data_IF_428174234835
#
_entry.id   IF_428174234835
#
_cell.length_a   1.000
_cell.length_b   1.000
_cell.length_c   1.000
_cell.angle_alpha   90.00
_cell.angle_beta   90.00
_cell.angle_gamma   90.00
#
_symmetry.space_group_name_H-M   'P 1'
#
loop_
_entity.id
_entity.type
_entity.pdbx_description
1 polymer ?
#
# COMPACT_ATOMS: atom_id res chain seq x y z
N UNK A 1 -19.27 -33.54 6.30
CA UNK A 1 -19.93 -34.19 4.78
C UNK A 1 -21.54 -33.37 4.43
N UNK A 2 -22.53 -33.35 5.20
CA UNK A 2 -23.78 -33.12 4.82
C UNK A 2 -23.71 -31.40 4.71
N UNK A 3 -22.76 -30.57 4.93
CA UNK A 3 -22.96 -28.68 4.96
C UNK A 3 -21.72 -28.85 3.90
N UNK A 4 -20.85 -29.40 4.02
CA UNK A 4 -19.48 -29.51 2.33
C UNK A 4 -20.92 -29.78 1.05
N UNK A 5 -21.16 -30.99 1.34
CA UNK A 5 -22.25 -31.33 -0.38
C UNK A 5 -23.18 -29.92 -0.63
N UNK A 6 -24.29 -29.44 0.47
CA UNK A 6 -24.52 -28.67 0.01
C UNK A 6 -24.29 -27.48 -0.38
N UNK A 7 -23.54 -27.06 0.47
CA UNK A 7 -22.40 -25.73 -0.35
C UNK A 7 -22.03 -25.88 -1.73
N UNK A 8 -21.26 -26.97 -1.64
CA UNK A 8 -20.62 -27.39 -3.30
C UNK A 8 -21.56 -27.55 -4.04
N UNK A 9 -22.47 -28.10 -4.18
CA UNK A 9 -23.67 -27.94 -5.05
C UNK A 9 -24.70 -26.71 -5.54
N UNK A 10 -24.38 -25.56 -4.26
CA UNK A 10 -24.70 -24.75 -4.55
C UNK A 10 -24.21 -23.59 -5.26
N UNK A 11 -22.92 -23.68 -4.53
CA UNK A 11 -21.87 -22.80 -5.87
C UNK A 11 -21.25 -23.36 -7.33
N UNK A 12 -21.60 -24.87 -7.15
CA UNK A 12 -21.63 -25.52 -9.03
C UNK A 12 -22.54 -24.93 -9.72
N UNK A 13 -23.56 -24.98 -9.30
CA UNK A 13 -25.07 -23.97 -9.94
C UNK A 13 -24.67 -22.92 -10.16
N UNK A 14 -24.14 -21.97 -9.16
CA UNK A 14 -24.41 -20.89 -9.53
C UNK A 14 -22.91 -20.36 -10.49
N UNK A 15 -21.68 -20.89 -10.04
CA UNK A 15 -20.74 -20.57 -10.91
C UNK A 15 -20.62 -20.98 -12.18
N UNK A 16 -22.20 -22.34 -12.95
CA UNK A 16 -22.10 -22.48 -14.12
C UNK A 16 -22.66 -21.42 -14.90
N UNK A 17 -23.43 -20.76 -14.31
CA UNK A 17 -24.33 -19.54 -14.75
C UNK A 17 -23.38 -18.45 -15.03
N UNK A 18 -22.47 -17.95 -13.80
CA UNK A 18 -21.42 -16.95 -14.03
C UNK A 18 -20.27 -17.12 -14.58
N UNK A 19 -19.96 -18.71 -15.16
CA UNK A 19 -18.21 -19.20 -15.50
C UNK A 19 -18.42 -18.54 -16.91
N UNK A 20 -19.11 -18.24 -17.98
CA UNK A 20 -18.85 -18.13 -19.16
C UNK A 20 -18.46 -16.73 -19.21
N UNK A 21 -19.02 -15.69 -18.18
CA UNK A 21 -18.86 -14.07 -18.70
C UNK A 21 -17.35 -13.70 -18.00
N UNK A 22 -17.37 -14.46 -16.75
CA UNK A 22 -16.20 -14.81 -16.56
C UNK A 22 -15.08 -14.42 -17.31
N UNK A 23 -15.32 -16.01 -18.03
CA UNK A 23 -13.89 -16.52 -18.89
C UNK A 23 -13.85 -15.46 -20.34
N UNK A 24 -15.31 -14.87 -20.59
CA UNK A 24 -15.13 -13.89 -21.53
C UNK A 24 -14.34 -12.69 -21.28
N UNK A 25 -14.23 -12.41 -19.96
CA UNK A 25 -13.91 -10.57 -19.13
C UNK A 25 -12.34 -11.37 -19.37
N UNK A 26 -12.14 -12.02 -18.67
CA UNK A 26 -9.90 -12.61 -18.44
C UNK A 26 -9.60 -13.66 -19.63
N UNK A 27 -10.55 -13.62 -20.63
CA UNK A 27 -10.30 -14.26 -21.74
C UNK A 27 -9.46 -15.39 -21.48
N UNK A 28 -9.44 -16.04 -20.71
CA UNK A 28 -8.73 -17.26 -19.85
C UNK A 28 -10.07 -18.73 -19.80
N UNK A 29 -10.06 -20.04 -20.07
CA UNK A 29 -10.69 -21.24 -19.41
C UNK A 29 -10.61 -20.76 -17.80
N UNK A 30 -11.69 -20.94 -17.92
CA UNK A 30 -11.86 -20.94 -16.27
C UNK A 30 -12.76 -22.33 -15.70
N UNK A 31 -12.42 -23.15 -14.60
CA UNK A 31 -13.00 -24.23 -14.45
C UNK A 31 -13.44 -23.91 -13.57
N UNK A 32 -15.47 -24.45 -13.78
CA UNK A 32 -16.36 -23.92 -12.45
C UNK A 32 -16.34 -25.01 -11.92
N UNK A 33 -15.75 -26.36 -11.86
CA UNK A 33 -15.24 -27.62 -10.70
C UNK A 33 -14.51 -26.75 -9.70
N UNK A 34 -13.24 -26.02 -10.06
CA UNK A 34 -12.01 -25.44 -9.28
C UNK A 34 -12.33 -24.24 -8.40
N UNK A 35 -13.49 -23.48 -9.32
CA UNK A 35 -14.20 -22.16 -8.51
C UNK A 35 -14.80 -22.63 -7.50
N UNK A 36 -16.19 -23.64 -7.95
CA UNK A 36 -16.89 -24.41 -7.02
C UNK A 36 -16.02 -25.08 -5.56
N UNK A 37 -15.38 -25.61 -6.07
CA UNK A 37 -14.20 -25.95 -4.79
C UNK A 37 -13.35 -25.27 -4.12
N UNK A 38 -12.87 -23.73 -4.55
CA UNK A 38 -12.57 -22.66 -3.73
C UNK A 38 -13.52 -22.17 -2.92
N UNK A 39 -14.51 -21.51 -3.32
CA UNK A 39 -15.87 -20.71 -2.97
C UNK A 39 -16.43 -21.72 -1.92
N UNK A 40 -16.82 -23.32 -1.89
CA UNK A 40 -17.29 -24.16 -0.80
C UNK A 40 -16.01 -23.64 -0.20
N UNK A 41 -14.68 -24.31 0.16
CA UNK A 41 -14.21 -24.25 1.14
C UNK A 41 -13.91 -22.87 2.00
N UNK A 42 -13.87 -21.73 0.98
CA UNK A 42 -14.30 -20.57 1.65
C UNK A 42 -15.13 -20.05 2.53
N UNK A 43 -16.46 -20.61 2.19
CA UNK A 43 -17.56 -20.36 2.51
C UNK A 43 -17.29 -21.18 3.98
N UNK A 44 -16.91 -22.35 4.20
CA UNK A 44 -17.48 -23.11 5.34
C UNK A 44 -16.10 -22.77 6.29
N UNK A 45 -14.73 -21.90 5.67
CA UNK A 45 -14.47 -21.09 6.56
C UNK A 45 -14.94 -20.32 7.18
N UNK A 46 -15.29 -19.35 6.41
CA UNK A 46 -15.92 -17.90 6.82
C UNK A 46 -17.64 -18.26 7.87
N UNK A 47 -17.86 -19.44 7.67
CA UNK A 47 -19.18 -19.97 8.68
C UNK A 47 -18.31 -20.43 10.29
N UNK A 48 -17.17 -20.80 9.90
CA UNK A 48 -16.44 -21.26 11.22
C UNK A 48 -15.83 -19.90 11.79
N UNK A 49 -15.57 -19.30 11.07
CA UNK A 49 -14.72 -18.05 11.97
C UNK A 49 -15.56 -16.72 12.04
N UNK A 50 -17.06 -16.59 11.53
CA UNK A 50 -18.00 -15.57 11.94
C UNK A 50 -18.80 -16.13 13.19
N UNK A 51 -18.72 -16.99 13.62
CA UNK A 51 -19.15 -17.67 15.11
C UNK A 51 -18.09 -17.43 15.63
N UNK A 52 -17.02 -17.46 15.51
CA UNK A 52 -15.71 -17.31 16.76
C UNK A 52 -15.83 -15.35 16.82
N UNK A 53 -15.93 -14.86 15.86
CA UNK A 53 -15.90 -13.60 16.01
C UNK A 53 -16.90 -13.30 16.45
N UNK A 54 -18.02 -13.56 16.24
CA UNK A 54 -19.41 -13.11 16.90
C UNK A 54 -19.39 -13.16 18.75
N UNK A 55 -18.52 -14.12 18.95
CA UNK A 55 -18.52 -14.47 20.10
C UNK A 55 -17.09 -13.07 20.60
N UNK A 56 -16.35 -13.46 19.84
CA UNK A 56 -15.54 -12.33 20.96
C UNK A 56 -15.93 -10.86 20.55
N UNK A 57 -16.65 -10.44 20.01
CA UNK A 57 -17.57 -8.97 19.51
C UNK A 57 -18.67 -8.68 20.64
N UNK A 58 -19.36 -10.21 21.23
CA UNK A 58 -20.21 -10.26 21.99
C UNK A 58 -19.39 -9.81 23.65
N UNK A 59 -18.16 -10.53 23.83
CA UNK A 59 -17.34 -10.62 24.91
C UNK A 59 -16.98 -9.64 25.46
N UNK A 60 -16.76 -8.97 24.17
CA UNK A 60 -15.58 -7.41 24.21
C UNK A 60 -16.74 -6.16 24.35
N UNK A 61 -17.79 -6.29 22.82
CA UNK A 61 -18.55 -5.07 23.22
C UNK A 61 -17.97 -3.95 22.58
N UNK A 62 -17.24 -4.12 21.63
CA UNK A 62 -16.34 -2.62 21.35
C UNK A 62 -17.42 -1.80 20.38
N UNK A 63 -17.21 -0.32 20.93
CA UNK A 63 -17.73 0.91 20.40
C UNK A 63 -17.16 1.09 18.87
N UNK A 64 -15.74 0.74 18.72
CA UNK A 64 -15.54 0.61 17.78
C UNK A 64 -14.66 -0.15 16.99
N UNK A 65 -14.45 -0.50 15.56
CA UNK A 65 -13.40 -1.48 15.55
C UNK A 65 -12.46 -0.71 14.62
N UNK A 66 -11.08 -0.97 14.30
CA UNK A 66 -10.13 -0.15 13.90
C UNK A 66 -9.68 -1.22 13.14
N UNK A 67 -9.46 -1.28 11.54
CA UNK A 67 -8.68 -2.16 10.87
C UNK A 67 -7.70 -1.88 9.64
N UNK A 68 -7.08 -2.62 9.31
CA UNK A 68 -6.43 -2.48 7.89
C UNK A 68 -6.69 -3.67 6.93
N UNK A 69 -6.49 -2.92 5.57
CA UNK A 69 -6.57 -4.33 4.43
C UNK A 69 -7.53 -4.94 4.91
N UNK A 70 -9.02 -4.05 5.04
CA UNK A 70 -10.20 -4.24 4.74
C UNK A 70 -10.76 -5.31 3.94
N UNK A 71 -9.72 -5.84 2.84
CA UNK A 71 -10.34 -6.82 2.11
C UNK A 71 -9.44 -8.45 2.22
N UNK A 72 -9.35 -8.27 3.32
CA UNK A 72 -8.92 -9.84 3.78
C UNK A 72 -10.58 -10.62 4.58
N UNK A 73 -10.74 -11.42 4.36
CA UNK A 73 -11.80 -12.34 5.00
C UNK A 73 -11.90 -11.96 6.00
N UNK A 74 -11.30 -12.22 7.51
CA UNK A 74 -11.30 -11.81 8.91
C UNK A 74 -11.84 -10.56 9.14
N UNK A 75 -11.14 -9.17 8.52
CA UNK A 75 -11.64 -8.19 8.41
C UNK A 75 -13.37 -8.11 7.63
N UNK A 76 -13.33 -8.43 6.66
CA UNK A 76 -14.79 -8.36 5.61
C UNK A 76 -16.02 -9.48 6.47
N UNK A 77 -15.24 -10.36 7.45
CA UNK A 77 -16.60 -10.99 8.46
C UNK A 77 -16.88 -10.14 9.66
N UNK A 78 -15.61 -9.43 10.47
CA UNK A 78 -15.58 -7.87 11.38
C UNK A 78 -16.85 -7.11 10.72
N UNK A 79 -16.27 -6.78 9.60
CA UNK A 79 -17.49 -5.63 9.63
C UNK A 79 -19.08 -5.45 9.04
N UNK A 80 -18.91 -6.96 8.50
CA UNK A 80 -20.48 -7.50 8.30
C UNK A 80 -21.24 -7.86 9.79
N UNK A 81 -20.44 -8.05 10.83
CA UNK A 81 -20.91 -8.64 11.96
C UNK A 81 -21.10 -7.15 12.62
N UNK A 82 -20.53 -6.03 12.80
CA UNK A 82 -20.26 -5.10 13.03
C UNK A 82 -21.70 -4.30 12.69
N UNK A 83 -21.68 -4.14 11.22
CA UNK A 83 -22.90 -3.67 10.56
C UNK A 83 -24.28 -4.29 11.19
N UNK A 84 -24.35 -5.13 11.53
CA UNK A 84 -25.78 -5.97 11.71
C UNK A 84 -25.90 -5.61 13.34
N UNK A 85 -24.35 -5.40 13.90
CA UNK A 85 -24.48 -4.94 15.48
C UNK A 85 -24.59 -3.17 15.34
N UNK A 86 -24.40 -2.81 14.81
CA UNK A 86 -24.79 -1.56 14.48
C UNK A 86 -23.42 -0.34 15.28
N UNK A 87 -22.35 -1.36 15.14
CA UNK A 87 -20.87 -0.97 15.71
C UNK A 87 -20.00 -0.21 14.67
N UNK A 88 -19.46 0.53 14.72
CA UNK A 88 -18.90 1.71 13.31
C UNK A 88 -17.23 0.80 13.46
N UNK A 89 -16.87 0.28 11.62
CA UNK A 89 -15.67 -0.03 11.33
C UNK A 89 -14.99 0.84 10.49
N UNK A 90 -13.95 0.86 11.26
CA UNK A 90 -13.07 1.92 10.20
C UNK A 90 -11.62 1.91 9.93
N UNK A 91 -11.32 1.91 8.33
CA UNK A 91 -10.24 0.64 8.02
C UNK A 91 -9.41 2.31 8.05
N UNK A 92 -8.24 2.17 8.71
CA UNK A 92 -6.51 2.98 8.52
C UNK A 92 -6.47 2.77 7.14
N UNK A 93 -5.69 3.80 6.69
CA UNK A 93 -5.25 3.62 5.10
C UNK A 93 -3.22 3.42 5.60
N UNK A 94 -3.23 1.92 4.60
CA UNK A 94 -2.01 1.68 5.04
C UNK A 94 -0.95 1.47 4.03
N UNK A 95 -1.39 2.11 2.97
CA UNK A 95 -0.25 2.39 1.83
C UNK A 95 -0.94 2.87 1.02
N UNK A 96 -0.34 2.47 -0.48
CA UNK A 96 -0.73 3.34 -2.07
C UNK A 96 -1.96 2.25 -1.92
N UNK A 97 -3.06 2.97 -1.97
CA UNK A 97 -4.68 2.67 -2.43
C UNK A 97 -4.89 2.82 -4.22
N UNK A 98 -3.96 2.93 -5.08
CA UNK A 98 -4.19 3.80 -6.60
C UNK A 98 -3.98 2.06 -6.92
N UNK A 99 -4.63 2.04 -7.96
CA UNK A 99 -4.79 0.67 -8.94
C UNK A 99 -4.99 -0.31 -7.97
N UNK A 100 -5.35 -0.62 -6.67
CA UNK A 100 -6.00 -1.74 -6.55
C UNK A 100 -7.83 -1.43 -6.23
N UNK A 101 -7.95 -3.18 -6.73
CA UNK A 101 -9.02 -3.31 -7.46
C UNK A 101 -10.09 -3.70 -6.21
N UNK A 102 -9.68 -4.09 -4.95
CA UNK A 102 -10.12 -3.97 -3.56
C UNK A 102 -10.76 -2.44 -3.65
N UNK A 103 -10.47 -1.46 -3.61
CA UNK A 103 -11.13 -0.26 -3.22
C UNK A 103 -11.85 0.04 -4.42
N UNK A 104 -12.68 -0.41 -5.70
CA UNK A 104 -12.97 0.21 -6.73
C UNK A 104 -14.39 -0.71 -6.97
N UNK A 105 -15.71 0.00 -6.48
CA UNK A 105 -16.80 -0.10 -6.58
C UNK A 105 -17.77 0.11 -7.19
N UNK A 106 -19.09 -0.20 -7.87
CA UNK A 106 -19.76 0.34 -8.39
C UNK A 106 -20.14 1.70 -7.74
N UNK A 107 -21.27 2.50 -8.52
CA UNK A 107 -21.94 3.62 -7.31
C UNK A 107 -22.90 2.85 -7.07
N UNK A 108 -23.40 3.40 -5.54
CA UNK A 108 -24.60 3.04 -4.78
C UNK A 108 -24.92 1.51 -4.55
N UNK A 109 -24.19 0.90 -4.52
CA UNK A 109 -23.95 -0.39 -3.96
C UNK A 109 -23.42 -0.46 -1.97
N UNK A 110 -24.21 -1.53 -1.80
CA UNK A 110 -24.65 -1.54 -0.48
C UNK A 110 -23.08 -2.50 -0.03
N UNK A 111 -22.07 -2.94 0.73
CA UNK A 111 -21.40 -3.82 0.35
C UNK A 111 -20.99 -3.64 1.90
N UNK A 112 -21.66 -4.99 2.90
CA UNK A 112 -22.14 -4.98 4.49
C UNK A 112 -20.65 -5.77 4.67
N UNK A 113 -19.48 -6.27 4.14
CA UNK A 113 -18.23 -6.94 4.26
C UNK A 113 -17.45 -5.74 4.11
N UNK A 114 -17.47 -4.52 3.81
CA UNK A 114 -16.82 -2.71 3.60
C UNK A 114 -16.85 -2.60 5.04
N UNK A 115 -15.93 -1.95 5.35
CA UNK A 115 -15.82 -1.03 6.33
C UNK A 115 -16.77 -0.10 6.45
N UNK A 116 -17.42 0.89 7.56
CA UNK A 116 -18.31 2.32 7.43
C UNK A 116 -18.04 3.54 7.28
N UNK A 117 -16.52 3.35 7.41
CA UNK A 117 -15.84 4.40 7.51
C UNK A 117 -14.34 4.04 6.89
N UNK A 118 -13.68 5.12 6.16
CA UNK A 118 -12.02 4.58 5.52
C UNK A 118 -11.60 6.42 6.38
N UNK A 119 -10.50 6.24 6.91
CA UNK A 119 -9.54 7.16 7.11
C UNK A 119 -8.40 7.17 6.17
N UNK A 120 -8.02 8.64 5.48
CA UNK A 120 -6.98 8.90 4.84
C UNK A 120 -5.86 9.75 5.16
N UNK A 121 -5.04 9.36 4.64
CA UNK A 121 -3.50 10.10 4.15
C UNK A 121 -3.84 11.87 4.45
N UNK A 122 -4.49 11.36 2.79
CA UNK A 122 -5.21 13.02 3.09
C UNK A 122 -6.08 12.78 1.95
N UNK A 123 -6.64 14.32 0.75
CA UNK A 123 -7.46 14.40 0.41
C UNK A 123 -7.06 13.74 -1.27
N UNK A 124 -6.09 13.78 -1.48
CA UNK A 124 -5.14 13.06 -2.74
C UNK A 124 -5.85 11.44 -3.21
N UNK A 125 -6.01 11.24 -1.74
CA UNK A 125 -5.91 9.69 -1.98
C UNK A 125 -7.52 9.20 -1.93
N UNK A 126 -8.59 9.95 -1.63
CA UNK A 126 -9.83 9.91 -1.95
C UNK A 126 -10.02 9.78 -3.85
N UNK A 127 -9.47 10.55 -4.56
CA UNK A 127 -9.39 10.84 -5.97
C UNK A 127 -8.75 9.02 -6.22
N UNK A 128 -8.19 8.58 -5.58
CA UNK A 128 -7.49 7.48 -6.21
C UNK A 128 -8.30 6.01 -5.83
N UNK A 129 -9.94 5.86 -5.10
CA UNK A 129 -10.43 5.07 -4.54
C UNK A 129 -12.07 5.41 -5.41
N UNK A 130 -12.73 4.11 -5.69
CA UNK A 130 -14.30 4.48 -5.63
C UNK A 130 -14.61 3.35 -4.83
N UNK A 131 -14.74 3.91 -3.53
CA UNK A 131 -15.54 2.92 -2.19
C UNK A 131 -17.28 2.96 -2.11
N UNK A 132 -17.77 1.78 -1.45
CA UNK A 132 -18.98 2.02 -1.73
C UNK A 132 -19.63 2.83 -0.41
N UNK A 133 -19.20 4.08 -0.13
CA UNK A 133 -19.22 4.66 0.85
C UNK A 133 -19.62 5.83 0.21
N UNK A 134 -20.89 6.92 1.09
CA UNK A 134 -21.15 8.55 1.15
C UNK A 134 -19.16 9.11 1.07
N UNK A 135 -19.37 10.17 0.46
CA UNK A 135 -18.33 11.05 0.57
C UNK A 135 -18.11 11.41 2.19
N UNK A 136 -18.68 11.64 2.80
CA UNK A 136 -18.61 12.08 4.17
C UNK A 136 -17.65 11.28 5.28
N UNK A 137 -18.48 9.76 4.80
CA UNK A 137 -17.50 8.74 5.70
C UNK A 137 -15.89 8.24 4.66
N UNK A 138 -15.95 8.74 3.99
CA UNK A 138 -14.51 8.82 3.52
C UNK A 138 -13.22 10.04 3.77
N UNK A 139 -12.73 10.07 4.88
CA UNK A 139 -11.95 10.73 5.87
C UNK A 139 -10.43 11.16 5.66
N UNK A 140 -10.37 12.32 5.67
CA UNK A 140 -8.76 12.68 5.86
C UNK A 140 -8.29 12.72 6.89
N UNK A 141 -7.28 12.19 7.85
CA UNK A 141 -7.17 11.96 8.75
C UNK A 141 -5.42 13.00 9.21
N UNK A 142 -4.88 11.88 7.70
CA UNK A 142 -2.96 11.95 7.94
C UNK A 142 -2.34 10.77 8.55
N UNK A 143 -1.15 10.94 9.13
CA UNK A 143 -0.37 9.63 9.01
C UNK A 143 0.64 9.81 10.39
N UNK A 144 -0.05 9.63 11.80
CA UNK A 144 0.57 9.81 12.37
C UNK A 144 2.18 9.74 12.77
N UNK A 145 2.54 8.47 12.48
CA UNK A 145 3.34 7.78 12.45
C UNK A 145 4.46 8.86 11.30
N UNK A 146 4.31 9.30 10.39
CA UNK A 146 5.10 9.54 9.04
C UNK A 146 5.45 11.02 9.92
N UNK A 147 4.19 11.62 10.25
CA UNK A 147 4.35 12.88 10.84
C UNK A 147 4.92 13.10 11.67
N UNK A 148 5.55 11.99 12.79
CA UNK A 148 6.55 11.52 13.73
C UNK A 148 7.70 11.72 13.52
N UNK A 149 7.84 10.84 12.50
CA UNK A 149 9.21 10.65 11.47
C UNK A 149 9.84 11.72 11.15
N UNK A 150 8.79 12.27 10.60
CA UNK A 150 9.38 13.62 9.82
C UNK A 150 10.50 14.60 10.90
N UNK A 151 9.58 14.78 12.11
CA UNK A 151 10.17 16.16 13.02
C UNK A 151 11.00 15.40 13.61
N UNK A 152 11.20 14.15 14.01
CA UNK A 152 12.64 13.44 14.30
C UNK A 152 13.59 13.58 13.34
N UNK A 153 13.46 13.49 12.16
CA UNK A 153 14.46 13.53 11.33
C UNK A 153 14.65 14.59 10.50
N UNK A 154 13.80 16.12 10.80
CA UNK A 154 14.13 17.17 10.19
C UNK A 154 15.44 17.75 10.35
N UNK A 155 16.42 17.67 11.12
CA UNK A 155 17.74 18.66 11.19
C UNK A 155 18.76 17.50 10.66
N UNK A 156 18.61 16.12 10.69
CA UNK A 156 19.24 15.42 9.61
C UNK A 156 18.84 15.78 7.92
N UNK A 157 17.68 16.27 8.08
CA UNK A 157 17.39 16.35 6.75
C UNK A 157 17.54 17.77 5.77
N UNK A 158 17.90 18.54 6.93
CA UNK A 158 18.35 20.06 6.18
C UNK A 158 19.45 20.05 6.20
N UNK A 159 20.48 18.93 6.72
CA UNK A 159 21.98 19.13 6.61
C UNK A 159 22.24 18.64 5.14
N UNK A 160 21.69 18.10 4.17
CA UNK A 160 21.60 17.28 2.79
C UNK A 160 22.33 18.00 1.96
N UNK A 161 22.83 19.20 2.14
CA UNK A 161 24.04 20.13 1.65
C UNK A 161 24.91 19.79 1.34
N UNK A 162 25.94 18.74 2.19
CA UNK A 162 27.03 17.81 2.45
C UNK A 162 27.37 17.59 0.98
N UNK A 163 28.50 17.27 0.74
CA UNK A 163 29.23 17.14 -0.07
C UNK A 163 29.44 15.70 -1.07
N UNK A 164 29.00 14.79 -0.41
CA UNK A 164 28.02 13.51 -1.16
C UNK A 164 26.96 13.36 -1.33
N UNK A 165 26.27 13.63 -2.79
CA UNK A 165 24.99 13.21 -3.04
C UNK A 165 24.51 11.74 -3.06
N UNK A 166 24.03 11.69 -1.91
CA UNK A 166 23.40 9.83 -2.05
C UNK A 166 22.13 9.45 -2.56
N UNK A 167 21.87 8.56 -3.77
CA UNK A 167 20.61 8.12 -4.25
C UNK A 167 20.31 6.86 -3.12
N UNK A 168 19.16 6.80 -2.90
CA UNK A 168 18.31 5.54 -2.32
C UNK A 168 17.47 4.79 -3.56
N UNK A 169 17.68 3.52 -3.50
CA UNK A 169 16.55 2.79 -4.79
C UNK A 169 15.80 1.72 -3.26
N UNK A 170 14.91 1.77 -3.93
CA UNK A 170 13.54 0.93 -2.47
C UNK A 170 13.50 -0.61 -3.37
N UNK A 171 13.92 -1.33 -2.84
CA UNK A 171 13.70 -2.39 -3.59
C UNK A 171 12.12 -3.26 -3.19
N UNK A 172 11.93 -4.02 -4.29
CA UNK A 172 10.20 -4.40 -3.83
C UNK A 172 10.92 -6.40 -4.42
N UNK A 173 10.07 -6.98 -3.24
CA UNK A 173 9.88 -8.55 -3.70
C UNK A 173 10.15 -9.25 -4.93
N UNK A 174 9.13 -8.39 -5.85
CA UNK A 174 8.62 -9.38 -6.95
C UNK A 174 8.96 -8.77 -7.99
N UNK A 175 10.16 -7.49 -7.95
CA UNK A 175 10.88 -6.87 -8.71
C UNK A 175 12.08 -6.95 -8.85
N UNK A 176 12.78 -7.42 -7.47
CA UNK A 176 14.02 -7.40 -7.16
C UNK A 176 15.13 -7.69 -8.06
N UNK A 177 14.89 -8.47 -9.07
CA UNK A 177 16.17 -9.40 -9.93
C UNK A 177 16.18 -8.09 -10.84
N UNK A 178 15.39 -7.78 -11.61
CA UNK A 178 15.50 -6.30 -12.56
C UNK A 178 16.01 -5.12 -12.31
N UNK A 179 15.48 -4.81 -11.11
CA UNK A 179 15.83 -3.63 -10.01
C UNK A 179 17.07 -3.58 -9.61
N UNK A 180 17.72 -4.79 -8.88
CA UNK A 180 19.58 -4.88 -8.82
C UNK A 180 20.39 -4.90 -9.28
N UNK A 181 19.54 -5.38 -11.17
CA UNK A 181 20.81 -5.38 -12.18
C UNK A 181 20.53 -3.57 -12.63
N UNK A 182 18.99 -2.75 -12.65
CA UNK A 182 19.66 -1.63 -13.38
C UNK A 182 20.48 -0.87 -12.23
N UNK A 183 20.14 -1.15 -10.96
CA UNK A 183 20.93 -0.73 -10.20
C UNK A 183 22.43 -0.10 -9.79
N UNK A 184 22.68 -1.69 -9.54
CA UNK A 184 24.42 -2.01 -10.72
C UNK A 184 24.71 -1.39 -11.80
N UNK A 185 24.24 -1.32 -13.22
CA UNK A 185 24.32 -0.49 -14.46
C UNK A 185 24.60 0.29 -14.23
N UNK A 186 23.38 1.50 -13.14
CA UNK A 186 23.52 2.85 -12.71
C UNK A 186 25.05 2.84 -12.40
N UNK A 187 25.38 1.93 -10.88
CA UNK A 187 26.63 2.62 -10.62
C UNK A 187 27.86 2.56 -11.36
N UNK A 188 27.95 1.56 -12.23
CA UNK A 188 28.89 1.96 -13.35
C UNK A 188 29.11 2.65 -14.26
N UNK A 189 28.05 3.33 -14.75
CA UNK A 189 27.55 4.57 -15.24
C UNK A 189 28.18 5.73 -14.80
N UNK A 190 28.27 5.81 -12.87
CA UNK A 190 27.96 7.12 -12.39
C UNK A 190 29.64 7.50 -12.30
N UNK A 191 30.87 6.50 -12.10
CA UNK A 191 32.00 6.77 -11.68
C UNK A 191 31.91 7.36 -10.23
N UNK A 192 31.37 6.62 -9.22
CA UNK A 192 32.08 7.15 -7.96
C UNK A 192 30.65 8.71 -7.44
N UNK A 193 30.29 9.59 -8.63
CA UNK A 193 29.78 10.74 -8.11
C UNK A 193 28.36 10.87 -7.24
N UNK A 194 28.25 9.67 -6.87
CA UNK A 194 26.95 9.23 -5.82
C UNK A 194 27.36 8.39 -4.90
N UNK A 195 26.76 8.42 -3.73
CA UNK A 195 26.98 7.65 -2.85
C UNK A 195 25.35 6.29 -3.20
N UNK A 196 25.60 4.93 -3.41
CA UNK A 196 24.25 4.44 -3.80
C UNK A 196 23.87 3.31 -2.81
N UNK A 197 22.76 3.59 -2.04
CA UNK A 197 22.36 2.83 -0.87
C UNK A 197 20.95 2.07 -1.65
N UNK A 198 21.01 0.61 -1.64
CA UNK A 198 19.99 -0.37 -1.88
C UNK A 198 19.27 -0.74 -1.06
N UNK A 199 18.03 -0.31 -0.58
CA UNK A 199 17.22 -1.01 0.81
C UNK A 199 16.23 -2.53 0.12
N UNK A 200 16.79 -3.09 0.43
CA UNK A 200 16.25 -4.74 0.15
C UNK A 200 15.09 -4.19 0.97
N UNK A 201 13.62 -5.15 0.44
CA UNK A 201 12.18 -5.48 0.79
C UNK A 201 12.85 -6.00 2.30
N UNK A 202 11.94 -6.30 3.36
CA UNK A 202 12.14 -7.21 4.25
C UNK A 202 12.04 -8.89 3.71
N UNK A 203 11.23 -9.31 3.36
CA UNK A 203 11.04 -10.41 2.47
C UNK A 203 11.99 -11.06 1.69
N UNK A 204 13.22 -10.04 1.26
CA UNK A 204 14.53 -10.33 0.13
C UNK A 204 15.46 -10.51 1.32
N UNK A 205 15.63 -10.44 2.82
CA UNK A 205 17.00 -10.09 3.39
C UNK A 205 17.37 -11.35 3.39
N UNK A 206 16.98 -12.57 3.80
CA UNK A 206 17.34 -14.25 3.98
C UNK A 206 17.76 -14.59 2.57
N UNK A 207 17.87 -14.30 1.63
CA UNK A 207 18.02 -14.96 0.59
C UNK A 207 18.85 -14.22 -0.44
N UNK A 208 19.18 -12.98 -0.37
CA UNK A 208 19.68 -11.50 -1.17
C UNK A 208 20.78 -11.98 -1.91
N UNK A 209 21.68 -12.83 -1.19
CA UNK A 209 23.14 -12.70 -1.95
C UNK A 209 22.82 -13.87 -2.79
N UNK A 210 21.61 -14.94 -2.88
CA UNK A 210 21.77 -16.04 -3.85
C UNK A 210 21.09 -15.82 -4.86
N UNK A 211 19.77 -14.48 -4.69
CA UNK A 211 19.07 -14.08 -5.72
C UNK A 211 19.74 -12.80 -6.64
N UNK A 212 20.80 -12.00 -5.96
CA UNK A 212 21.34 -10.80 -6.57
C UNK A 212 22.76 -11.08 -6.43
N UNK A 213 23.39 -12.20 -6.88
CA UNK A 213 25.21 -12.48 -6.85
C UNK A 213 25.36 -10.85 -7.01
N UNK A 214 25.22 -10.21 -8.21
CA UNK A 214 25.68 -8.81 -8.66
C UNK A 214 25.84 -8.10 -7.85
N UNK A 215 25.10 -8.16 -6.59
CA UNK A 215 24.97 -6.77 -5.57
C UNK A 215 26.09 -7.20 -4.66
N UNK A 216 26.89 -8.08 -4.30
CA UNK A 216 27.83 -8.97 -3.48
C UNK A 216 28.79 -8.06 -3.79
N UNK A 217 29.63 -7.43 -4.88
CA UNK A 217 30.88 -6.89 -5.04
C UNK A 217 30.45 -5.56 -5.89
N UNK A 218 29.14 -5.03 -5.77
CA UNK A 218 29.15 -3.43 -7.05
C UNK A 218 29.85 -2.37 -5.93
N UNK A 219 29.87 -2.63 -4.80
CA UNK A 219 30.40 -1.16 -4.23
C UNK A 219 29.05 -0.14 -3.98
N UNK A 220 27.94 -1.33 -3.88
CA UNK A 220 26.37 -0.52 -3.68
C UNK A 220 26.59 -1.10 -2.38
N UNK A 221 25.79 0.35 -1.46
CA UNK A 221 25.83 -0.36 0.61
C UNK A 221 24.47 -1.14 -0.14
N UNK A 222 24.31 -2.24 0.52
CA UNK A 222 22.71 -2.84 0.43
C UNK A 222 22.59 -3.52 2.14
N UNK A 223 21.45 -2.49 2.27
CA UNK A 223 20.54 -2.92 3.34
C UNK A 223 19.84 -3.88 3.54
N UNK A 224 20.30 -4.98 4.74
CA UNK A 224 19.34 -5.90 4.43
C UNK A 224 19.18 -6.11 6.27
N UNK A 225 19.13 -5.39 6.93
CA UNK A 225 18.70 -5.37 8.37
C UNK A 225 17.15 -4.01 8.46
N UNK A 226 16.61 -4.58 9.68
CA UNK A 226 15.34 -3.55 10.07
C UNK A 226 16.61 -2.40 11.12
N UNK A 227 18.01 -2.99 11.45
CA UNK A 227 18.43 -2.23 12.29
C UNK A 227 18.19 -0.70 12.29
N UNK A 228 18.31 0.06 11.18
CA UNK A 228 18.04 1.17 10.83
C UNK A 228 16.55 1.44 9.85
N UNK A 229 16.02 2.27 10.16
CA UNK A 229 14.58 2.32 10.71
C UNK A 229 14.87 2.91 8.62
N UNK A 230 13.48 3.34 7.74
CA UNK A 230 13.88 3.80 6.06
C UNK A 230 14.16 4.96 6.37
N UNK A 231 13.70 5.87 7.10
CA UNK A 231 13.29 7.38 7.58
C UNK A 231 14.89 8.01 7.40
N UNK A 232 15.93 6.85 8.23
CA UNK A 232 17.02 7.36 8.43
C UNK A 232 17.87 8.00 6.83
N UNK A 233 17.40 6.73 5.85
CA UNK A 233 17.67 6.95 4.48
C UNK A 233 17.46 8.03 3.74
N UNK A 234 16.10 7.87 3.90
CA UNK A 234 15.19 9.61 3.46
C UNK A 234 16.34 10.52 3.73
N UNK A 235 16.35 10.86 5.45
CA UNK A 235 16.87 11.62 5.85
C UNK A 235 18.52 12.10 5.23
N UNK A 236 19.03 11.36 4.97
CA UNK A 236 20.10 11.61 4.04
C UNK A 236 20.11 11.67 2.58
N UNK A 237 19.67 11.12 2.04
CA UNK A 237 19.41 10.70 0.85
C UNK A 237 19.10 12.07 -0.18
N UNK A 238 19.26 12.67 -1.19
CA UNK A 238 18.57 13.39 -2.05
C UNK A 238 18.04 12.74 -3.61
N UNK A 239 18.03 11.82 -3.89
CA UNK A 239 17.46 11.11 -4.69
C UNK A 239 16.50 10.19 -4.29
N UNK A 240 15.37 9.50 -4.50
CA UNK A 240 15.40 7.85 -4.89
C UNK A 240 14.63 7.50 -6.10
N UNK A 241 15.02 6.68 -5.97
CA UNK A 241 14.58 5.34 -7.12
C UNK A 241 13.63 4.39 -6.35
N UNK A 242 12.64 4.07 -7.19
CA UNK A 242 11.59 2.54 -6.60
C UNK A 242 10.53 2.54 -8.01
N UNK A 243 9.56 1.27 -7.68
CA UNK A 243 8.67 1.62 -8.49
C UNK A 243 7.43 1.34 -8.04
N UNK A 244 6.71 0.91 -6.98
CA UNK A 244 5.67 1.20 -6.64
C UNK A 244 5.36 0.85 -4.99
N UNK A 245 5.80 1.54 -4.07
CA UNK A 245 5.66 1.33 -2.89
C UNK A 245 5.24 2.59 -2.23
N UNK A 246 4.83 2.35 -1.08
CA UNK A 246 4.44 3.24 -0.27
C UNK A 246 5.61 4.34 0.48
N UNK A 247 6.81 3.88 0.37
CA UNK A 247 7.88 4.20 1.24
C UNK A 247 8.54 5.46 -0.46
N UNK A 248 7.65 5.64 -1.59
CA UNK A 248 8.06 6.34 -2.61
C UNK A 248 7.45 7.83 -2.43
N UNK A 249 6.43 7.59 -1.88
CA UNK A 249 5.32 8.84 -1.20
C UNK A 249 5.99 9.42 0.70
N UNK A 250 6.76 8.62 0.71
CA UNK A 250 7.38 8.91 2.24
C UNK A 250 8.45 9.69 1.42
N UNK A 251 9.27 9.56 0.97
CA UNK A 251 10.60 10.10 0.43
C UNK A 251 10.22 11.42 -0.40
N UNK A 252 9.17 11.45 -0.76
CA UNK A 252 8.52 13.13 -1.63
C UNK A 252 7.95 13.68 -0.32
N UNK A 253 7.78 13.45 0.86
CA UNK A 253 7.41 13.97 1.79
C UNK A 253 9.13 14.61 2.47
N UNK A 254 9.94 14.15 2.84
CA UNK A 254 11.47 14.54 2.92
C UNK A 254 11.89 15.00 1.88
N UNK A 255 11.49 15.57 0.87
CA UNK A 255 11.39 16.43 -0.09
C UNK A 255 12.09 15.39 -1.44
N UNK A 256 12.72 14.13 -1.36
CA UNK A 256 13.99 13.49 -2.22
C UNK A 256 13.33 13.79 -3.97
N UNK A 257 14.64 14.11 -4.46
CA UNK A 257 13.78 13.97 -6.16
C UNK A 257 13.74 12.66 -6.37
N UNK A 258 12.82 12.27 -7.00
CA UNK A 258 11.88 11.34 -7.57
C UNK A 258 11.80 10.61 -8.27
N UNK A 259 12.24 8.94 -8.94
CA UNK A 259 12.68 8.55 -10.32
C UNK A 259 12.06 7.01 -9.95
N UNK A 260 10.79 6.79 -11.04
CA UNK A 260 10.37 5.84 -11.12
C UNK A 260 10.46 4.74 -12.31
N UNK A 261 11.38 3.65 -11.87
CA UNK A 261 11.50 2.67 -12.75
C UNK A 261 10.35 1.61 -13.42
N UNK A 262 10.09 2.09 -14.74
CA UNK A 262 9.28 1.78 -15.62
C UNK A 262 9.25 0.41 -15.74
N UNK A 263 8.38 -0.34 -15.36
CA UNK A 263 7.48 -1.84 -15.22
C UNK A 263 6.19 -1.98 -14.89
N UNK A 264 5.48 -2.87 -15.48
CA UNK A 264 4.25 -3.26 -15.36
C UNK A 264 3.77 -2.98 -14.33
N UNK A 265 4.48 -2.92 -12.83
CA UNK A 265 4.05 -2.83 -11.49
C UNK A 265 3.98 -1.06 -11.53
N UNK A 266 4.53 -0.50 -12.14
CA UNK A 266 4.70 0.89 -11.75
C UNK A 266 3.53 1.75 -11.92
N UNK A 267 2.37 0.80 -12.93
CA UNK A 267 1.25 1.48 -13.23
C UNK A 267 0.51 2.43 -12.56
N UNK A 268 0.47 2.14 -11.09
CA UNK A 268 -0.24 2.82 -10.37
C UNK A 268 0.96 4.31 -9.98
N UNK A 269 2.18 4.15 -10.22
CA UNK A 269 2.70 5.73 -10.01
C UNK A 269 2.35 6.34 -11.41
N UNK A 270 1.95 5.84 -12.31
CA UNK A 270 1.68 6.72 -13.99
C UNK A 270 1.09 8.58 -13.17
N UNK A 271 0.18 8.55 -12.49
CA UNK A 271 -0.11 10.08 -12.26
C UNK A 271 0.71 10.96 -11.41
N UNK A 272 1.07 10.11 -10.65
CA UNK A 272 2.30 10.62 -10.08
C UNK A 272 3.25 11.07 -10.70
N UNK A 273 3.73 10.75 -11.76
CA UNK A 273 5.29 11.10 -12.64
C UNK A 273 3.97 12.30 -13.77
N UNK A 274 2.93 12.30 -13.98
CA UNK A 274 2.10 13.15 -14.76
C UNK A 274 1.76 14.71 -14.26
N UNK A 275 1.70 14.31 -12.73
CA UNK A 275 1.63 15.50 -11.91
C UNK A 275 3.06 15.87 -11.78
N UNK A 276 4.08 15.50 -12.16
CA UNK A 276 5.28 15.94 -12.46
C UNK A 276 6.30 16.04 -10.74
N UNK A 277 5.69 14.81 -9.74
CA UNK A 277 6.28 14.60 -8.45
C UNK A 277 7.08 13.49 -8.89
N UNK A 278 7.40 12.83 -9.45
CA UNK A 278 8.24 11.95 -10.14
C UNK A 278 8.11 12.05 -11.49
N UNK A 279 9.52 11.56 -11.96
CA UNK A 279 9.55 10.85 -12.98
C UNK A 279 10.15 9.72 -13.98
N UNK A 280 9.65 9.29 -14.95
CA UNK A 280 9.71 8.02 -15.32
C UNK A 280 11.27 7.64 -15.77
N UNK A 281 11.68 6.33 -15.53
CA UNK A 281 13.27 6.16 -16.21
C UNK A 281 13.11 4.69 -16.52
N UNK A 282 13.52 4.49 -17.71
CA UNK A 282 13.12 3.01 -18.80
C UNK A 282 14.79 1.86 -18.60
N UNK A 283 16.00 3.09 -17.76
CA UNK A 283 17.31 2.38 -18.26
C UNK A 283 17.91 3.30 -17.42
N UNK A 284 19.16 2.93 -17.34
CA UNK A 284 20.39 3.21 -16.03
C UNK A 284 21.13 4.60 -16.55
N UNK A 285 21.01 4.41 -18.08
CA UNK A 285 21.43 5.62 -18.95
C UNK A 285 20.81 6.65 -18.27
N UNK A 286 19.58 6.49 -18.97
CA UNK A 286 18.36 7.67 -18.55
C UNK A 286 18.75 8.61 -17.30
N UNK A 287 18.50 7.25 -16.11
CA UNK A 287 18.61 7.74 -14.92
C UNK A 287 19.99 9.13 -14.85
N UNK A 288 20.54 8.40 -15.45
CA UNK A 288 22.07 8.99 -15.33
C UNK A 288 22.31 10.63 -15.99
N UNK A 289 21.32 10.71 -17.38
CA UNK A 289 21.25 11.78 -18.16
C UNK A 289 20.53 12.90 -17.55
N UNK A 290 19.36 12.20 -16.90
CA UNK A 290 18.45 12.52 -16.23
C UNK A 290 19.08 13.73 -14.69
N UNK A 291 19.99 12.80 -13.58
CA UNK A 291 20.38 13.82 -12.85
C UNK A 291 21.57 14.32 -13.40
N UNK A 292 22.05 14.45 -14.72
CA UNK A 292 23.70 15.23 -14.90
C UNK A 292 22.57 16.47 -15.34
N UNK A 293 21.92 16.05 -15.86
CA UNK A 293 20.74 17.52 -16.69
C UNK A 293 20.11 18.18 -15.29
N UNK A 294 20.51 17.68 -14.20
CA UNK A 294 19.91 18.09 -12.66
C UNK A 294 18.00 18.65 -12.90
N UNK A 295 17.53 17.19 -13.64
CA UNK A 295 16.16 17.03 -13.58
C UNK A 295 15.72 17.09 -12.30
N UNK A 296 14.59 17.64 -11.97
CA UNK A 296 13.95 17.63 -10.28
C UNK A 296 12.57 17.15 -10.46
N UNK A 297 12.26 16.55 -9.46
CA UNK A 297 10.46 16.53 -9.48
C UNK A 297 10.19 17.89 -8.30
N UNK A 298 8.29 18.06 -8.58
CA UNK A 298 7.81 18.79 -8.18
C UNK A 298 8.00 18.48 -6.34
N UNK A 299 8.28 19.43 -5.35
CA UNK A 299 8.65 19.35 -4.16
C UNK A 299 7.08 19.19 -3.79
N UNK A 300 7.07 18.19 -3.06
CA UNK A 300 5.34 18.37 -1.85
C UNK A 300 5.48 19.58 -0.72
N UNK A 301 5.62 20.34 -1.50
CA UNK A 301 5.35 21.51 -0.96
C UNK A 301 3.81 22.15 0.03
N UNK A 302 3.12 21.48 -0.52
CA UNK A 302 1.54 21.57 -0.02
C UNK A 302 0.91 20.60 0.84
N UNK A 303 1.98 19.35 1.65
CA UNK A 303 1.72 18.49 1.76
C UNK A 303 0.11 17.59 1.38
N UNK A 304 0.33 17.32 0.24
CA UNK A 304 -0.38 17.34 -0.48
C UNK A 304 -1.17 15.34 -0.48
N UNK A 305 -0.11 14.73 0.04
CA UNK A 305 0.24 13.30 0.36
C UNK A 305 -0.26 13.40 1.60
N UNK A 306 -0.38 14.40 2.75
CA UNK A 306 -0.28 14.02 4.12
C UNK A 306 -1.11 15.31 4.88
N UNK A 307 -1.89 14.84 5.40
CA UNK A 307 -2.59 15.82 6.05
C UNK A 307 -2.07 16.31 7.38
N UNK A 308 -1.51 17.61 8.08
CA UNK A 308 -1.37 17.82 9.02
C UNK A 308 -1.95 17.62 10.51
N UNK A 309 -1.28 17.35 11.64
CA UNK A 309 -2.07 17.34 12.93
C UNK A 309 -3.09 16.00 12.51
N UNK A 310 -1.87 14.61 12.44
CA UNK A 310 -2.75 13.72 12.04
C UNK A 310 -3.12 13.30 12.95
N UNK A 311 -2.32 13.31 14.34
CA UNK A 311 -2.69 12.50 15.70
C UNK A 311 -3.71 12.75 16.36
N UNK A 312 -4.39 14.47 16.12
CA UNK A 312 -5.46 15.17 16.62
C UNK A 312 -6.49 14.79 15.64
N UNK A 313 -6.41 14.94 14.30
CA UNK A 313 -7.31 14.58 13.72
C UNK A 313 -8.07 13.26 13.90
N UNK A 314 -7.04 11.98 14.37
CA UNK A 314 -7.39 10.99 14.54
C UNK A 314 -8.33 10.81 15.38
N UNK A 315 -7.79 11.22 16.56
CA UNK A 315 -8.44 11.40 17.72
C UNK A 315 -9.61 11.60 17.45
N UNK A 316 -9.75 12.62 16.91
CA UNK A 316 -11.24 13.51 16.86
C UNK A 316 -12.37 12.32 16.23
N UNK A 317 -11.62 12.28 15.04
CA UNK A 317 -13.14 11.28 14.46
C UNK A 317 -12.83 9.98 14.90
N UNK A 318 -12.25 9.50 15.84
CA UNK A 318 -12.56 8.24 16.29
C UNK A 318 -13.75 8.61 17.49
N UNK A 319 -13.49 9.46 18.16
CA UNK A 319 -14.35 9.58 19.03
C UNK A 319 -15.93 10.50 19.18
N UNK A 320 -15.68 11.07 18.14
CA UNK A 320 -17.01 10.94 16.79
C UNK A 320 -17.60 9.92 16.29
N UNK A 321 -17.26 8.58 16.50
CA UNK A 321 -17.56 7.16 16.06
C UNK A 321 -18.47 7.10 17.13
N UNK A 322 -17.33 6.70 18.57
CA UNK A 322 -18.13 6.55 19.89
C UNK A 322 -18.83 6.83 20.21
N UNK A 323 -19.19 8.75 20.12
CA UNK A 323 -20.52 8.71 20.67
C UNK A 323 -21.30 8.76 19.92
N UNK A 324 -21.02 8.66 18.71
CA UNK A 324 -22.34 8.32 18.04
C UNK A 324 -23.00 6.91 18.00
N UNK A 325 -21.80 5.80 18.63
CA UNK A 325 -22.75 4.59 18.88
C UNK A 325 -23.43 4.70 20.42
N UNK A 326 -23.11 5.29 21.22
CA UNK A 326 -23.92 5.18 22.77
C UNK A 326 -25.00 6.50 22.35
N UNK A 327 -25.19 6.56 21.60
CA UNK A 327 -26.53 7.80 21.39
C UNK A 327 -28.04 6.68 20.70
N UNK A 328 -27.19 5.89 20.00
CA UNK A 328 -28.10 4.83 19.38
C UNK A 328 -28.20 3.75 20.63
N UNK A 329 -27.92 3.81 21.50
CA UNK A 329 -28.17 2.50 22.41
C UNK A 329 -29.02 3.35 23.70
#
# INVERSE_FOLDING_TARGET
AKKYRKAKKFFEKEMSIVAPEFQHMVKQEVSVEALSEMLTRLYLLYCVKRKKFEKIIQKIQPKVILEVVSYNLDCMIFNEIAYEKKINTIELQHGVMSGSIAYYYPQNVLVKQFPQKIFLFSDYWKNCISAPLEDKNVISVGYPYFEEQVKKYQKINSDKNKTTKVILFLSQWTIGENFSKFAVEFNNLINGKWKIIYKLHPGEYANWKKRYPWLVNSGIEVVDSLRHNIYEYFAVSNVQVGVSSTAIFEGLGFGLDTFIFNTVSAECMKQLCQDGFAAEVNSAKELADKLEKNIKSKKNKDKLFWKENAFNNLCVEINKCIDSTTACS
#
